data_IF_298384378661
#
_entry.id   IF_298384378661
#
_cell.length_a   1.000
_cell.length_b   1.000
_cell.length_c   1.000
_cell.angle_alpha   90.00
_cell.angle_beta   90.00
_cell.angle_gamma   90.00
#
_symmetry.space_group_name_H-M   'P 1'
#
loop_
_entity.id
_entity.type
_entity.pdbx_description
1 polymer ?
#
# COMPACT_ATOMS: atom_id res chain seq x y z
N UNK A 1 28.25 -14.31 0.74
CA UNK A 1 27.85 -13.96 1.96
C UNK A 1 26.97 -12.53 1.78
N UNK A 2 27.51 -11.52 0.70
CA UNK A 2 26.88 -10.10 0.58
C UNK A 2 25.28 -10.31 0.35
N UNK A 3 24.55 -11.31 -0.34
CA UNK A 3 23.11 -11.21 -1.10
C UNK A 3 22.65 -11.62 0.60
N UNK A 4 23.11 -12.70 1.62
CA UNK A 4 22.54 -12.45 2.86
C UNK A 4 22.73 -11.33 3.39
N UNK A 5 23.78 -10.47 3.79
CA UNK A 5 24.27 -9.08 4.26
C UNK A 5 23.20 -8.37 4.04
N UNK A 6 22.78 -8.31 2.41
CA UNK A 6 21.72 -7.41 1.83
C UNK A 6 20.48 -7.44 2.71
N UNK A 7 19.98 -8.73 2.29
CA UNK A 7 19.12 -9.35 2.79
C UNK A 7 18.85 -9.01 4.27
N UNK A 8 19.61 -9.41 4.94
CA UNK A 8 19.37 -9.14 6.64
C UNK A 8 19.67 -7.32 6.79
N UNK A 9 19.81 -6.68 5.89
CA UNK A 9 20.25 -5.16 6.08
C UNK A 9 18.55 -4.79 5.85
N UNK A 10 18.05 -5.16 4.87
CA UNK A 10 16.52 -4.84 4.39
C UNK A 10 15.39 -5.00 5.71
N UNK A 11 15.64 -6.04 6.12
CA UNK A 11 14.73 -6.45 7.27
C UNK A 11 14.94 -5.90 8.36
N UNK A 12 16.11 -5.56 8.97
CA UNK A 12 16.72 -4.90 9.92
C UNK A 12 15.78 -3.42 9.97
N UNK A 13 15.87 -2.65 8.53
CA UNK A 13 15.52 -1.31 8.27
C UNK A 13 14.25 -0.96 8.24
N UNK A 14 13.33 -2.27 7.49
CA UNK A 14 11.85 -2.42 7.47
C UNK A 14 11.19 -1.64 8.97
N UNK A 15 11.36 -2.04 10.21
CA UNK A 15 10.59 -1.25 11.57
C UNK A 15 11.11 -0.17 12.07
N UNK A 16 12.83 0.38 11.35
CA UNK A 16 12.79 1.83 11.95
C UNK A 16 12.39 2.63 10.76
N UNK A 17 12.09 2.77 9.38
CA UNK A 17 11.32 3.01 8.69
C UNK A 17 9.79 3.31 8.86
N UNK A 18 9.33 1.93 9.12
CA UNK A 18 7.88 2.10 8.91
C UNK A 18 7.17 2.66 10.47
N UNK A 19 7.58 2.06 11.53
CA UNK A 19 7.00 2.23 12.79
C UNK A 19 6.74 3.90 13.28
N UNK A 20 7.73 4.47 13.18
CA UNK A 20 7.56 5.94 13.41
C UNK A 20 6.44 6.58 12.45
N UNK A 21 6.18 5.92 11.13
CA UNK A 21 4.93 7.03 10.61
C UNK A 21 3.79 6.45 10.81
N UNK A 22 3.68 5.05 11.77
CA UNK A 22 2.28 4.27 12.55
C UNK A 22 2.14 5.06 13.39
N UNK A 23 3.05 5.26 14.97
CA UNK A 23 3.07 5.97 15.76
C UNK A 23 2.64 7.35 15.84
N UNK A 24 3.47 8.00 14.86
CA UNK A 24 2.89 9.84 14.61
C UNK A 24 1.69 9.74 14.07
N UNK A 25 0.96 8.76 13.40
CA UNK A 25 -0.39 9.18 12.56
C UNK A 25 -1.69 8.13 13.15
N UNK A 26 -1.40 6.81 13.99
CA UNK A 26 -2.65 6.34 14.35
C UNK A 26 -3.53 7.14 15.76
N UNK A 27 -3.01 7.85 16.39
CA UNK A 27 -4.30 8.77 16.97
C UNK A 27 -4.47 9.81 16.12
N UNK A 28 -4.54 9.83 14.85
CA UNK A 28 -5.03 11.23 14.17
C UNK A 28 -6.45 11.17 14.18
N UNK A 29 -7.30 12.26 14.31
CA UNK A 29 -9.25 11.90 13.97
C UNK A 29 -9.39 12.38 12.66
N UNK A 30 -10.05 10.77 12.33
CA UNK A 30 -10.89 10.61 11.21
C UNK A 30 -12.11 11.25 10.88
N UNK A 31 -12.46 11.48 10.50
CA UNK A 31 -14.36 11.47 9.65
C UNK A 31 -14.56 10.05 9.07
N UNK A 32 -16.08 9.73 9.01
CA UNK A 32 -16.76 9.14 7.79
C UNK A 32 -15.86 9.62 6.70
N UNK A 33 -15.52 10.51 5.87
CA UNK A 33 -15.11 10.75 4.48
C UNK A 33 -14.11 10.16 4.23
N UNK A 34 -12.92 10.45 5.14
CA UNK A 34 -11.65 9.54 5.41
C UNK A 34 -11.47 8.07 5.26
N UNK A 35 -12.51 7.46 6.17
CA UNK A 35 -12.94 6.06 6.24
C UNK A 35 -13.30 5.27 5.09
N UNK A 36 -14.18 6.08 4.40
CA UNK A 36 -14.45 5.58 2.83
C UNK A 36 -13.69 6.23 2.34
N UNK A 37 -12.65 6.94 1.84
CA UNK A 37 -12.06 7.08 1.07
C UNK A 37 -10.04 6.29 1.19
N UNK A 38 -10.49 5.49 2.10
CA UNK A 38 -9.61 4.27 2.86
C UNK A 38 -9.88 3.07 2.39
N UNK A 39 -11.14 2.59 2.76
CA UNK A 39 -11.86 1.61 1.96
C UNK A 39 -11.98 1.42 0.69
N UNK A 40 -12.25 2.35 -0.48
CA UNK A 40 -11.66 2.68 -1.54
C UNK A 40 -10.62 2.51 -2.06
N UNK A 41 -9.60 3.02 -1.19
CA UNK A 41 -8.13 2.72 -1.63
C UNK A 41 -7.64 1.13 -1.36
N UNK A 42 -8.24 0.65 -0.65
CA UNK A 42 -7.81 -0.62 -0.01
C UNK A 42 -8.35 -1.49 -1.00
N UNK A 43 -9.79 -1.03 -1.98
CA UNK A 43 -10.19 -1.66 -3.48
C UNK A 43 -9.09 -2.09 -4.17
N UNK A 44 -8.22 -0.86 -4.43
CA UNK A 44 -7.32 -0.62 -5.40
C UNK A 44 -6.09 -1.51 -5.00
N UNK A 45 -5.93 -2.02 -3.54
CA UNK A 45 -4.82 -2.75 -3.30
C UNK A 45 -5.35 -4.48 -3.40
N UNK A 46 -6.48 -4.86 -3.07
CA UNK A 46 -7.50 -5.99 -3.57
C UNK A 46 -7.17 -6.32 -5.04
N UNK A 47 -7.90 -5.14 -5.78
CA UNK A 47 -7.43 -6.17 -7.13
C UNK A 47 -5.68 -5.59 -7.92
N UNK A 48 -4.25 -4.93 -6.90
CA UNK A 48 -3.53 -5.48 -7.24
C UNK A 48 -2.77 -7.07 -6.54
N UNK A 49 -3.23 -7.07 -5.78
CA UNK A 49 -3.20 -8.85 -4.98
C UNK A 49 -3.56 -10.08 -5.93
N UNK A 50 -5.02 -9.74 -6.58
CA UNK A 50 -5.73 -10.34 -7.51
C UNK A 50 -5.30 -10.31 -9.04
N UNK A 51 -5.23 -9.54 -9.46
CA UNK A 51 -4.87 -9.48 -11.02
C UNK A 51 -3.47 -9.20 -11.60
N UNK A 52 -2.39 -9.02 -10.48
CA UNK A 52 -0.86 -8.54 -10.91
C UNK A 52 0.11 -9.24 -9.67
N UNK A 53 -0.35 -9.30 -8.60
CA UNK A 53 0.47 -10.12 -7.70
C UNK A 53 0.66 -11.32 -8.27
N UNK A 54 2.41 -11.51 -8.91
CA UNK A 54 2.81 -13.08 -9.17
C UNK A 54 2.58 -14.02 -8.13
N UNK A 55 3.24 -13.42 -7.00
CA UNK A 55 3.01 -14.79 -5.63
C UNK A 55 1.64 -15.02 -5.06
N UNK A 56 0.92 -14.27 -4.86
CA UNK A 56 -0.77 -14.40 -5.14
C UNK A 56 -1.43 -15.34 -6.17
N UNK A 57 -0.80 -14.86 -7.69
CA UNK A 57 -1.49 -15.71 -8.68
C UNK A 57 -1.09 -17.66 -8.41
N UNK A 58 0.27 -17.35 -8.53
CA UNK A 58 1.06 -18.42 -8.43
C UNK A 58 0.42 -19.74 -7.14
N UNK A 59 0.36 -18.81 -6.16
CA UNK A 59 0.16 -19.62 -4.70
C UNK A 59 -1.72 -20.17 -5.00
N UNK A 60 -2.18 -19.35 -5.29
CA UNK A 60 -3.58 -19.84 -5.29
C UNK A 60 -3.51 -21.05 -6.71
N UNK A 61 -2.93 -21.06 -7.82
CA UNK A 61 -3.13 -21.98 -8.96
C UNK A 61 -2.30 -23.13 -8.61
N UNK A 62 -1.21 -22.96 -7.93
CA UNK A 62 -0.19 -23.94 -7.39
C UNK A 62 -0.73 -24.92 -6.53
N UNK A 63 -2.25 -24.77 -6.06
CA UNK A 63 -2.83 -25.26 -4.52
C UNK A 63 -1.78 -24.76 -3.22
N UNK A 64 -1.38 -24.03 -2.92
CA UNK A 64 -0.79 -23.43 -1.96
C UNK A 64 -1.70 -22.82 -0.85
N UNK A 65 -1.52 -22.83 0.78
CA UNK A 65 -2.56 -22.84 1.89
C UNK A 65 -2.67 -21.11 1.48
N UNK A 66 -4.33 -21.40 0.73
CA UNK A 66 -5.64 -20.48 0.71
C UNK A 66 -5.38 -19.05 1.50
N UNK A 67 -5.40 -19.56 3.16
CA UNK A 67 -5.70 -18.90 4.04
C UNK A 67 -4.15 -17.60 4.58
N UNK A 68 -3.34 -18.22 3.98
CA UNK A 68 -1.71 -17.39 3.91
C UNK A 68 -1.78 -16.50 2.67
N UNK A 69 -2.17 -17.07 1.88
CA UNK A 69 -1.83 -16.66 0.48
C UNK A 69 -2.73 -15.18 0.84
N UNK A 70 -3.83 -15.12 1.15
CA UNK A 70 -4.81 -14.24 1.25
C UNK A 70 -5.03 -13.52 2.20
N UNK A 71 -3.82 -13.47 3.11
CA UNK A 71 -3.83 -12.71 4.80
C UNK A 71 -3.35 -11.45 4.26
N UNK A 72 -3.10 -10.95 3.18
CA UNK A 72 -2.32 -9.68 2.09
C UNK A 72 -3.82 -9.11 2.40
N UNK A 73 -5.13 -9.55 2.55
CA UNK A 73 -5.98 -8.93 1.80
C UNK A 73 -6.66 -7.73 3.19
N UNK A 74 -7.37 -6.96 2.97
CA UNK A 74 -7.78 -5.72 4.54
C UNK A 74 -9.18 -6.77 4.69
N UNK A 75 -9.60 -6.83 5.52
CA UNK A 75 -10.58 -7.06 6.00
C UNK A 75 -12.07 -6.64 5.52
N UNK A 76 -11.89 -5.06 5.50
CA UNK A 76 -13.10 -4.39 5.08
C UNK A 76 -12.51 -3.51 3.50
N UNK A 77 -13.14 -3.38 2.41
CA UNK A 77 -12.71 -2.79 1.39
C UNK A 77 -14.11 -1.69 0.65
N UNK A 78 -14.44 -1.68 -0.04
CA UNK A 78 -15.50 -0.70 -1.41
C UNK A 78 -14.96 -0.60 -2.46
N UNK A 79 -16.06 -0.88 -3.33
CA UNK A 79 -15.70 -0.08 -4.57
C UNK A 79 -17.10 0.79 -4.72
N UNK A 80 -16.30 1.76 -5.51
CA UNK A 80 -17.86 2.59 -6.44
C UNK A 80 -18.00 2.90 -7.80
N UNK A 81 -18.99 2.77 -7.93
CA UNK A 81 -18.76 3.51 -9.38
C UNK A 81 -18.62 4.91 -10.03
N UNK A 82 -17.88 4.77 -11.27
CA UNK A 82 -17.17 6.43 -11.72
C UNK A 82 -16.53 7.41 -10.30
N UNK A 83 -16.53 6.91 -9.44
CA UNK A 83 -15.62 7.83 -8.46
C UNK A 83 -15.00 8.30 -8.62
N UNK A 84 -14.96 9.86 -8.56
CA UNK A 84 -13.83 10.65 -8.68
C UNK A 84 -13.49 11.90 -7.74
N UNK A 85 -12.24 12.17 -6.76
CA UNK A 85 -11.94 12.88 -5.92
C UNK A 85 -12.34 14.60 -6.78
N UNK A 86 -13.00 15.02 -5.71
CA UNK A 86 -13.06 16.33 -5.82
C UNK A 86 -12.04 17.03 -6.33
N UNK A 87 -11.77 17.90 -7.27
CA UNK A 87 -10.64 18.68 -7.80
C UNK A 87 -9.95 19.39 -6.28
N UNK A 88 -8.87 19.41 -5.95
CA UNK A 88 -7.79 20.11 -4.89
C UNK A 88 -7.82 19.69 -3.88
N UNK A 89 -8.75 18.36 -3.67
CA UNK A 89 -9.08 17.49 -2.29
C UNK A 89 -7.80 17.03 -2.11
N UNK A 90 -7.25 16.44 -0.51
CA UNK A 90 -6.54 16.08 -0.39
C UNK A 90 -6.89 14.10 -1.08
N UNK A 91 -7.68 13.96 -1.26
CA UNK A 91 -7.84 12.81 -2.04
C UNK A 91 -7.28 12.47 -3.54
N UNK A 92 -7.74 13.93 -4.43
CA UNK A 92 -7.04 14.55 -5.35
C UNK A 92 -5.33 14.25 -5.30
N UNK A 93 -4.79 15.44 -4.52
CA UNK A 93 -3.46 15.14 -4.31
C UNK A 93 -2.76 13.87 -3.98
N UNK A 94 -3.21 12.40 -3.62
CA UNK A 94 -3.08 11.15 -3.84
C UNK A 94 -2.67 10.48 -5.21
N UNK A 95 -3.76 11.17 -5.92
CA UNK A 95 -3.35 10.71 -7.34
C UNK A 95 -2.57 11.35 -8.02
N UNK A 96 -2.86 12.57 -7.97
CA UNK A 96 -2.01 13.90 -9.07
C UNK A 96 -0.36 14.04 -8.93
N UNK A 97 -0.07 13.35 -7.27
CA UNK A 97 1.01 13.85 -6.69
C UNK A 97 1.89 12.66 -6.27
N UNK A 98 1.57 11.46 -5.63
CA UNK A 98 1.88 10.64 -4.47
C UNK A 98 1.96 9.32 -5.58
N UNK A 99 0.96 8.94 -6.42
CA UNK A 99 1.13 8.02 -7.00
C UNK A 99 1.34 7.80 -8.40
N UNK A 100 2.62 8.62 -8.39
CA UNK A 100 3.27 8.83 -9.78
C UNK A 100 4.37 8.55 -9.24
N UNK A 101 5.50 7.78 -10.53
CA UNK A 101 6.73 7.72 -10.26
C UNK A 101 7.34 8.65 -10.15
N UNK A 102 8.40 9.01 -9.04
CA UNK A 102 9.30 10.24 -8.78
C UNK A 102 10.58 10.25 -7.86
N UNK A 103 11.25 10.61 -8.25
CA UNK A 103 12.81 10.66 -6.65
C UNK A 103 12.16 11.73 -6.07
N UNK A 104 11.85 10.79 -4.68
CA UNK A 104 11.63 11.28 -3.30
C UNK A 104 12.85 11.86 -2.31
N UNK A 105 14.02 11.76 -3.04
CA UNK A 105 14.83 11.58 -2.16
C UNK A 105 16.23 13.48 -2.86
N UNK A 106 15.43 13.60 -4.34
CA UNK A 106 16.09 14.44 -5.03
C UNK A 106 17.84 14.22 -5.08
N UNK A 107 18.23 13.20 -4.88
CA UNK A 107 19.92 12.73 -4.77
C UNK A 107 20.63 13.32 -6.17
N UNK A 108 20.23 13.80 -7.16
CA UNK A 108 20.47 14.39 -8.34
C UNK A 108 20.77 15.63 -8.12
N UNK A 109 21.36 16.75 -7.63
CA UNK A 109 22.20 17.85 -7.94
C UNK A 109 22.86 18.03 -6.62
N UNK A 110 23.63 16.85 -6.81
CA UNK A 110 25.09 17.33 -5.93
C UNK A 110 26.03 16.44 -6.80
#
# INVERSE_FOLDING_TARGET
THCFAFMRSIGDHFLPAYLPIVERRRALPHGEREREFQLYRRGRYVEFNLVYDRGTLFGLQSGGRTESILMSLPPRVRWEYDWRPEPGSLEAHLYDFFLQPRDWLALADT
#
